data_IF_951793094710
#
_entry.id   IF_951793094710
#
_cell.length_a   1.000
_cell.length_b   1.000
_cell.length_c   1.000
_cell.angle_alpha   90.00
_cell.angle_beta   90.00
_cell.angle_gamma   90.00
#
_symmetry.space_group_name_H-M   'P 1'
#
loop_
_entity.id
_entity.type
_entity.pdbx_description
1 polymer ?
#
# COMPACT_ATOMS: atom_id res chain seq x y z
N UNK A 1 -34.55 15.47 -39.39
CA UNK A 1 -33.08 15.15 -38.28
C UNK A 1 -32.34 15.93 -38.08
N UNK A 2 -31.29 15.86 -37.42
CA UNK A 2 -30.60 17.06 -37.52
C UNK A 2 -29.00 16.13 -37.74
N UNK A 3 -28.68 16.70 -38.75
CA UNK A 3 -26.99 15.98 -39.17
C UNK A 3 -26.30 16.82 -38.93
N UNK A 4 -24.76 16.37 -38.97
CA UNK A 4 -23.53 17.10 -39.12
C UNK A 4 -23.56 17.52 -40.22
N UNK A 5 -23.00 18.63 -40.78
CA UNK A 5 -22.43 19.19 -42.04
C UNK A 5 -21.57 17.84 -42.61
N UNK A 6 -21.22 17.62 -43.73
CA UNK A 6 -20.61 16.57 -44.65
C UNK A 6 -20.52 15.49 -44.30
N UNK A 7 -19.53 14.61 -43.85
CA UNK A 7 -19.97 13.14 -43.49
C UNK A 7 -19.24 12.74 -41.98
N UNK A 8 -19.07 13.68 -41.60
CA UNK A 8 -18.87 13.59 -40.06
C UNK A 8 -19.96 12.84 -39.20
N UNK A 9 -19.83 12.09 -38.48
CA UNK A 9 -21.24 10.83 -37.52
C UNK A 9 -20.44 11.04 -36.05
N UNK A 10 -19.66 11.49 -35.55
CA UNK A 10 -18.87 12.01 -34.44
C UNK A 10 -18.08 12.83 -33.99
N UNK A 11 -17.66 13.44 -33.11
CA UNK A 11 -16.48 14.38 -32.64
C UNK A 11 -16.62 14.61 -31.47
N UNK A 12 -14.69 13.69 -31.19
CA UNK A 12 -14.55 14.18 -29.53
C UNK A 12 -13.46 14.92 -29.08
N UNK A 13 -13.35 15.76 -27.55
CA UNK A 13 -11.83 16.19 -27.95
C UNK A 13 -10.16 14.74 -27.60
N UNK A 14 -9.71 15.40 -28.22
CA UNK A 14 -8.33 14.50 -27.87
C UNK A 14 -7.64 14.00 -26.92
N UNK A 15 -7.19 13.06 -26.37
CA UNK A 15 -6.65 13.03 -24.99
C UNK A 15 -7.03 13.49 -23.59
N UNK A 16 -8.28 14.04 -23.05
CA UNK A 16 -9.17 14.82 -22.80
C UNK A 16 -9.72 13.49 -21.77
N UNK A 17 -9.82 12.48 -21.32
CA UNK A 17 -10.62 11.66 -20.58
C UNK A 17 -9.94 12.51 -18.78
N UNK A 18 -11.50 12.48 -18.01
CA UNK A 18 -11.24 12.55 -16.81
C UNK A 18 -11.32 14.45 -16.87
N UNK A 19 -11.09 15.22 -17.76
CA UNK A 19 -11.37 16.37 -17.71
C UNK A 19 -12.19 17.17 -18.00
N UNK A 20 -12.80 18.28 -17.29
CA UNK A 20 -13.85 18.42 -16.39
C UNK A 20 -15.02 18.92 -17.11
N UNK A 21 -14.13 19.66 -18.49
CA UNK A 21 -14.86 20.41 -19.44
C UNK A 21 -14.55 19.83 -21.02
N UNK A 22 -13.70 19.37 -21.18
CA UNK A 22 -13.45 18.49 -22.39
C UNK A 22 -13.51 16.57 -22.61
N UNK A 23 -13.48 16.15 -21.44
CA UNK A 23 -13.97 14.36 -21.20
C UNK A 23 -15.40 14.73 -21.81
N UNK A 24 -15.70 15.03 -23.06
CA UNK A 24 -16.93 14.74 -23.82
C UNK A 24 -16.63 14.23 -25.51
N UNK A 25 -17.82 14.22 -26.00
CA UNK A 25 -18.00 13.19 -27.50
C UNK A 25 -19.60 13.94 -27.82
N UNK A 26 -19.59 14.16 -29.12
CA UNK A 26 -20.52 14.15 -29.58
C UNK A 26 -20.78 13.10 -30.96
N UNK A 27 -21.91 12.59 -30.98
CA UNK A 27 -22.07 11.17 -31.97
C UNK A 27 -23.80 11.17 -32.52
N UNK A 28 -23.69 11.47 -33.82
CA UNK A 28 -25.08 11.77 -34.61
C UNK A 28 -25.36 10.25 -34.52
N UNK A 29 -27.11 10.02 -34.31
CA UNK A 29 -27.88 8.66 -34.50
C UNK A 29 -27.71 8.50 -36.12
N UNK A 30 -26.50 8.24 -36.59
CA UNK A 30 -26.52 8.13 -38.20
C UNK A 30 -27.27 6.76 -39.08
N UNK A 31 -27.25 5.46 -38.14
CA UNK A 31 -27.99 4.39 -38.41
C UNK A 31 -28.80 3.07 -37.43
N UNK A 32 -29.96 2.72 -37.74
CA UNK A 32 -30.43 2.05 -36.96
C UNK A 32 -29.62 0.77 -36.61
N UNK A 33 -28.22 0.36 -37.61
CA UNK A 33 -27.44 -0.97 -36.73
C UNK A 33 -26.53 -0.76 -35.84
N UNK A 34 -26.68 -1.19 -34.75
CA UNK A 34 -26.48 -0.30 -33.10
C UNK A 34 -25.20 -0.74 -32.95
N UNK A 35 -24.67 -2.07 -34.14
CA UNK A 35 -22.69 -2.56 -33.53
C UNK A 35 -22.01 -1.09 -34.80
N UNK A 36 -22.65 -0.08 -35.72
CA UNK A 36 -22.62 0.80 -36.42
C UNK A 36 -22.21 2.20 -35.22
N UNK A 37 -23.47 2.16 -34.84
CA UNK A 37 -23.47 3.45 -33.51
C UNK A 37 -22.83 2.85 -32.28
N UNK A 38 -22.23 1.49 -32.09
CA UNK A 38 -21.48 1.45 -30.68
C UNK A 38 -20.06 1.78 -31.68
N UNK A 39 -19.73 1.34 -32.77
CA UNK A 39 -18.20 1.81 -33.26
C UNK A 39 -17.89 2.91 -33.57
N UNK A 40 -18.87 3.95 -33.67
CA UNK A 40 -19.01 5.33 -33.59
C UNK A 40 -18.94 5.84 -32.48
N UNK A 41 -19.21 5.40 -31.16
CA UNK A 41 -19.28 5.79 -29.99
C UNK A 41 -17.48 5.36 -29.38
N UNK A 42 -17.41 4.38 -29.50
CA UNK A 42 -15.91 3.56 -29.48
C UNK A 42 -14.85 3.93 -29.82
N UNK A 43 -14.92 4.56 -31.28
CA UNK A 43 -14.08 5.64 -32.17
C UNK A 43 -14.19 6.97 -31.13
N UNK A 44 -15.26 7.82 -30.66
CA UNK A 44 -14.70 9.34 -30.37
C UNK A 44 -14.35 8.97 -28.67
N UNK A 45 -14.29 7.79 -27.96
CA UNK A 45 -14.33 7.92 -26.82
C UNK A 45 -12.24 7.29 -26.73
N UNK A 46 -12.02 6.71 -28.20
CA UNK A 46 -10.59 6.01 -28.29
C UNK A 46 -10.20 7.69 -28.74
N UNK A 47 -10.36 8.68 -29.11
CA UNK A 47 -10.05 10.11 -28.99
C UNK A 47 -10.24 10.40 -27.75
N UNK A 48 -11.27 10.51 -26.73
CA UNK A 48 -10.72 11.16 -25.62
C UNK A 48 -9.57 10.54 -24.62
N UNK A 49 -9.45 8.97 -24.98
CA UNK A 49 -8.62 8.32 -24.26
C UNK A 49 -6.87 8.33 -25.25
N UNK A 50 -6.87 9.63 -26.06
CA UNK A 50 -5.27 9.44 -26.65
C UNK A 50 -5.20 8.69 -27.73
N UNK A 51 -6.44 8.42 -28.39
CA UNK A 51 -5.95 7.40 -29.75
C UNK A 51 -6.20 8.53 -31.30
N UNK A 52 -4.98 8.31 -32.15
CA UNK A 52 -4.81 9.11 -33.38
C UNK A 52 -5.44 8.66 -34.55
N UNK A 53 -5.95 9.03 -35.63
CA UNK A 53 -6.61 8.03 -36.56
C UNK A 53 -5.59 7.33 -37.10
N UNK A 54 -6.00 6.11 -37.41
CA UNK A 54 -5.10 4.71 -38.21
C UNK A 54 -4.27 5.45 -39.43
N UNK A 55 -3.21 5.37 -39.34
CA UNK A 55 -1.98 5.74 -40.87
C UNK A 55 -2.24 3.70 -41.72
N UNK A 56 -1.83 4.64 -43.13
CA UNK A 56 -1.70 3.53 -43.76
C UNK A 56 -0.54 2.21 -43.14
N UNK A 57 -0.17 2.30 -42.16
CA UNK A 57 0.97 1.35 -41.31
C UNK A 57 0.11 0.44 -40.30
N UNK A 58 -1.35 1.21 -39.86
CA UNK A 58 -1.67 0.52 -38.87
C UNK A 58 -3.09 -0.71 -39.23
N UNK A 59 -2.70 -1.80 -38.62
CA UNK A 59 -3.69 -2.94 -38.90
C UNK A 59 -4.21 -3.40 -37.49
N UNK A 60 -5.50 -4.14 -37.84
CA UNK A 60 -6.22 -4.85 -36.57
C UNK A 60 -6.47 -6.14 -37.22
N UNK A 61 -5.98 -6.77 -38.43
CA UNK A 61 -6.45 -7.72 -38.89
C UNK A 61 -7.62 -7.92 -39.27
N UNK A 62 -7.94 -6.50 -39.52
CA UNK A 62 -9.94 -6.68 -40.68
C UNK A 62 -9.56 -5.31 -41.18
N UNK A 63 -10.61 -5.44 -42.10
CA UNK A 63 -10.40 -4.07 -43.54
C UNK A 63 -10.47 -2.91 -42.43
N UNK A 64 -11.19 -2.83 -42.02
CA UNK A 64 -11.29 -1.44 -41.07
C UNK A 64 -11.71 -1.60 -39.50
N UNK A 65 -10.71 -0.38 -39.16
CA UNK A 65 -10.42 -0.77 -37.29
C UNK A 65 -11.69 0.38 -36.98
N UNK A 66 -11.52 0.28 -35.43
CA UNK A 66 -12.13 1.39 -34.96
C UNK A 66 -12.03 2.45 -35.09
N UNK A 67 -10.94 3.39 -35.30
CA UNK A 67 -10.20 4.47 -35.34
C UNK A 67 -9.71 4.65 -36.62
N UNK A 68 -9.97 3.93 -37.72
CA UNK A 68 -9.90 4.36 -39.03
C UNK A 68 -11.01 5.45 -39.02
N UNK A 69 -10.24 6.39 -40.15
CA UNK A 69 -10.65 8.21 -40.44
C UNK A 69 -12.40 7.80 -41.18
N UNK A 70 -12.32 6.55 -41.85
CA UNK A 70 -13.93 6.59 -42.13
C UNK A 70 -14.37 5.50 -41.80
N UNK A 71 -15.41 5.82 -42.09
CA UNK A 71 -16.35 4.61 -41.04
C UNK A 71 -16.97 3.46 -42.01
N UNK A 72 -16.35 2.21 -42.36
CA UNK A 72 -16.87 1.30 -43.33
C UNK A 72 -18.24 0.83 -42.99
N UNK A 73 -18.68 0.48 -43.86
CA UNK A 73 -20.10 -0.34 -43.86
C UNK A 73 -20.02 -1.86 -43.34
N UNK A 74 -19.06 -2.40 -42.83
CA UNK A 74 -18.31 -3.35 -42.40
C UNK A 74 -17.46 -3.37 -41.30
N UNK A 75 -17.43 -2.42 -40.18
CA UNK A 75 -16.78 -2.39 -39.21
C UNK A 75 -16.32 -3.29 -38.51
N UNK A 76 -15.38 -3.54 -38.05
CA UNK A 76 -14.55 -4.24 -37.31
C UNK A 76 -14.81 -3.72 -35.57
N UNK A 77 -14.93 -4.96 -34.85
CA UNK A 77 -14.59 -4.61 -33.45
C UNK A 77 -13.46 -4.55 -32.87
N UNK A 78 -12.19 -4.50 -33.66
CA UNK A 78 -10.77 -4.57 -33.03
C UNK A 78 -9.90 -3.24 -32.95
N UNK A 79 -9.76 -2.38 -32.22
CA UNK A 79 -8.06 -1.63 -32.59
C UNK A 79 -7.58 -1.91 -33.02
N UNK A 80 -6.37 -0.98 -33.91
CA UNK A 80 -5.72 -1.33 -34.31
C UNK A 80 -4.13 -1.33 -33.54
N UNK A 81 -3.02 -2.01 -34.16
CA UNK A 81 -1.88 -2.25 -33.38
C UNK A 81 -1.33 -0.53 -32.97
N UNK A 82 -1.91 0.58 -33.81
CA UNK A 82 -1.45 2.00 -33.82
C UNK A 82 -2.16 2.46 -32.58
N UNK A 83 -3.61 2.36 -32.41
CA UNK A 83 -4.40 2.91 -31.24
C UNK A 83 -3.93 2.17 -29.91
N UNK A 84 -3.34 0.76 -29.65
CA UNK A 84 -2.78 0.33 -29.03
C UNK A 84 -1.76 0.92 -28.32
N UNK A 85 -0.67 1.53 -29.06
CA UNK A 85 0.59 2.10 -28.41
C UNK A 85 0.01 3.75 -28.21
N UNK A 86 -0.58 4.14 -28.67
CA UNK A 86 -1.07 5.39 -28.42
C UNK A 86 -2.23 5.83 -27.29
N UNK A 87 -2.83 4.52 -26.67
CA UNK A 87 -3.30 4.38 -25.71
C UNK A 87 -2.67 4.75 -24.60
N UNK A 88 -1.72 3.40 -24.63
CA UNK A 88 -0.41 3.18 -23.86
C UNK A 88 0.38 4.47 -23.39
N UNK A 89 0.78 5.03 -24.37
CA UNK A 89 1.28 6.63 -24.56
C UNK A 89 0.24 7.37 -23.65
N UNK A 90 -0.46 7.56 -24.00
CA UNK A 90 -1.78 8.40 -23.17
C UNK A 90 -1.65 8.18 -21.93
N UNK A 91 -1.98 7.01 -21.11
CA UNK A 91 -2.04 5.99 -19.80
C UNK A 91 -0.62 6.56 -19.35
N UNK A 92 0.31 6.13 -20.03
CA UNK A 92 1.94 6.56 -18.89
C UNK A 92 2.44 7.61 -18.95
N UNK A 93 1.40 9.25 -19.66
CA UNK A 93 1.83 10.56 -19.72
C UNK A 93 1.03 11.18 -18.85
N UNK A 94 -0.43 10.78 -19.47
CA UNK A 94 -1.48 12.07 -18.29
C UNK A 94 -1.79 11.09 -17.21
N UNK A 95 -1.86 9.83 -16.88
CA UNK A 95 -2.20 9.37 -15.88
C UNK A 95 -3.62 9.40 -15.39
N UNK A 96 -4.64 9.48 -16.25
CA UNK A 96 -5.99 10.02 -15.73
C UNK A 96 -6.89 9.18 -14.83
N UNK A 97 -6.70 9.52 -13.36
CA UNK A 97 -6.81 9.29 -12.01
C UNK A 97 -8.38 8.77 -11.86
N UNK A 98 -9.39 9.35 -12.96
CA UNK A 98 -10.86 9.23 -12.57
C UNK A 98 -11.82 8.08 -13.34
N UNK A 99 -10.54 7.31 -13.69
CA UNK A 99 -10.90 5.97 -14.63
C UNK A 99 -10.26 4.63 -13.59
N UNK A 100 -9.70 4.84 -12.33
CA UNK A 100 -8.83 4.08 -11.40
C UNK A 100 -10.31 3.44 -10.74
N UNK A 101 -10.92 3.48 -10.04
CA UNK A 101 -11.92 3.33 -9.20
C UNK A 101 -13.05 2.55 -9.86
N UNK A 102 -13.02 1.59 -9.60
CA UNK A 102 -14.45 0.85 -9.87
C UNK A 102 -15.73 1.26 -9.52
N UNK A 103 -16.85 1.24 -10.74
CA UNK A 103 -17.92 1.30 -9.96
C UNK A 103 -18.13 1.02 -9.21
N UNK A 104 -19.36 1.16 -7.84
CA UNK A 104 -20.10 -0.12 -7.36
C UNK A 104 -20.85 -0.10 -8.12
N UNK A 105 -21.41 -1.61 -8.14
CA UNK A 105 -22.70 -2.16 -8.32
C UNK A 105 -23.68 -1.71 -8.71
N UNK A 106 -24.08 -0.59 -7.68
CA UNK A 106 -25.12 0.04 -7.51
C UNK A 106 -25.52 1.40 -8.68
N UNK A 107 -24.16 1.67 -8.78
CA UNK A 107 -23.67 2.83 -9.54
C UNK A 107 -24.11 2.63 -11.08
N UNK A 108 -24.52 1.38 -11.07
CA UNK A 108 -24.63 0.91 -13.19
C UNK A 108 -26.19 0.83 -13.34
N UNK A 109 -26.41 1.72 -14.07
CA UNK A 109 -28.15 1.37 -14.62
C UNK A 109 -27.90 0.43 -15.53
N UNK A 110 -27.56 0.13 -16.63
CA UNK A 110 -27.29 -0.77 -17.50
C UNK A 110 -27.90 -2.62 -16.71
N UNK A 111 -29.32 -3.28 -17.19
CA UNK A 111 -29.54 -4.01 -16.89
C UNK A 111 -28.05 -4.91 -16.45
N UNK A 112 -27.91 -6.20 -15.92
CA UNK A 112 -27.04 -6.56 -15.64
C UNK A 112 -26.67 -7.55 -16.67
N UNK A 113 -25.60 -8.17 -17.19
CA UNK A 113 -24.77 -8.36 -18.18
C UNK A 113 -23.94 -9.49 -17.77
N UNK A 114 -24.11 -10.83 -17.50
CA UNK A 114 -23.15 -11.64 -16.83
C UNK A 114 -22.18 -12.22 -18.25
N UNK A 115 -20.76 -11.64 -17.52
CA UNK A 115 -19.17 -12.51 -18.58
C UNK A 115 -18.92 -11.14 -19.69
N UNK A 116 -19.18 -9.17 -18.62
CA UNK A 116 -19.22 -8.63 -19.42
C UNK A 116 -17.85 -8.07 -18.34
N UNK A 117 -17.28 -8.37 -17.45
CA UNK A 117 -16.13 -8.01 -16.65
C UNK A 117 -16.27 -6.76 -15.45
N UNK A 118 -17.81 -6.73 -15.42
CA UNK A 118 -18.38 -5.30 -14.19
C UNK A 118 -19.06 -6.87 -13.13
N UNK A 119 -18.85 -6.23 -11.95
CA UNK A 119 -19.52 -6.64 -11.18
C UNK A 119 -20.82 -5.92 -11.27
N UNK A 120 -21.81 -6.86 -10.89
CA UNK A 120 -23.65 -5.81 -11.62
C UNK A 120 -24.35 -6.42 -10.23
N UNK A 121 -25.25 -5.57 -10.29
CA UNK A 121 -26.54 -5.71 -8.99
C UNK A 121 -26.92 -7.55 -9.41
N UNK A 122 -26.61 -8.30 -8.70
CA UNK A 122 -27.28 -9.97 -8.72
C UNK A 122 -26.32 -10.80 -8.90
N UNK A 123 -25.07 -10.40 -9.45
CA UNK A 123 -23.96 -11.26 -9.46
C UNK A 123 -22.85 -11.13 -8.08
N UNK A 124 -22.38 -12.53 -7.71
CA UNK A 124 -21.71 -12.43 -7.11
C UNK A 124 -20.15 -12.35 -7.60
N UNK A 125 -19.90 -12.31 -8.61
CA UNK A 125 -18.17 -12.39 -9.59
C UNK A 125 -18.60 -12.20 -10.50
N UNK A 126 -17.66 -11.64 -11.18
CA UNK A 126 -17.69 -11.21 -13.11
C UNK A 126 -16.22 -11.26 -13.71
N UNK A 127 -16.02 -12.68 -14.24
CA UNK A 127 -14.54 -12.83 -14.86
C UNK A 127 -14.46 -12.55 -16.10
N UNK A 128 -15.60 -12.37 -16.98
CA UNK A 128 -15.59 -12.50 -18.12
C UNK A 128 -16.27 -14.02 -18.95
N UNK A 129 -16.43 -14.03 -20.08
CA UNK A 129 -17.03 -15.34 -20.96
C UNK A 129 -15.99 -16.99 -20.00
N UNK A 130 -16.64 -17.46 -20.06
CA UNK A 130 -16.19 -19.08 -19.56
C UNK A 130 -14.88 -19.59 -20.19
N UNK A 131 -14.61 -18.76 -21.66
CA UNK A 131 -13.42 -18.97 -22.11
C UNK A 131 -12.40 -18.68 -22.29
N UNK A 132 -12.30 -17.30 -21.46
CA UNK A 132 -11.83 -16.34 -20.76
C UNK A 132 -11.61 -16.27 -19.56
N UNK A 133 -12.09 -16.03 -18.50
CA UNK A 133 -12.18 -16.49 -17.26
C UNK A 133 -11.34 -16.95 -16.96
N UNK A 134 -10.28 -16.30 -16.16
CA UNK A 134 -9.16 -16.98 -15.41
C UNK A 134 -9.18 -16.86 -13.82
N UNK A 135 -10.41 -16.66 -13.01
CA UNK A 135 -10.80 -16.17 -11.73
C UNK A 135 -11.48 -18.29 -11.51
N UNK A 136 -10.96 -18.66 -10.04
CA UNK A 136 -11.02 -20.35 -10.59
C UNK A 136 -12.18 -20.29 -9.43
N UNK A 137 -12.43 -18.77 -8.62
CA UNK A 137 -13.46 -18.63 -7.67
C UNK A 137 -14.91 -18.22 -8.39
N UNK A 138 -14.56 -17.76 -9.60
CA UNK A 138 -16.42 -17.62 -10.47
C UNK A 138 -16.59 -18.19 -11.52
N UNK A 139 -17.65 -19.12 -11.17
CA UNK A 139 -18.49 -19.70 -12.32
C UNK A 139 -18.78 -18.57 -13.41
N UNK A 140 -17.98 -18.20 -14.55
CA UNK A 140 -18.33 -17.13 -15.96
C UNK A 140 -19.65 -17.79 -16.51
N UNK A 141 -20.59 -18.92 -16.17
CA UNK A 141 -21.55 -18.91 -16.66
C UNK A 141 -22.75 -18.26 -16.35
N UNK A 142 -22.56 -18.15 -14.82
CA UNK A 142 -23.61 -18.10 -13.76
C UNK A 142 -23.67 -16.47 -13.24
N UNK A 143 -22.06 -16.35 -13.09
CA UNK A 143 -21.85 -15.55 -12.27
C UNK A 143 -22.10 -15.36 -10.54
N UNK A 144 -21.79 -16.31 -10.21
CA UNK A 144 -22.12 -16.58 -8.90
C UNK A 144 -20.80 -17.71 -8.17
N UNK A 145 -20.15 -17.37 -6.85
CA UNK A 145 -19.49 -18.11 -6.45
C UNK A 145 -19.71 -19.64 -6.69
N UNK A 146 -18.38 -20.37 -6.98
CA UNK A 146 -18.46 -21.70 -6.69
C UNK A 146 -18.91 -22.12 -5.30
N UNK A 147 -19.80 -23.08 -4.71
CA UNK A 147 -20.37 -23.37 -3.22
C UNK A 147 -19.28 -23.91 -2.79
N UNK A 148 -18.08 -23.92 -2.92
CA UNK A 148 -16.63 -24.72 -2.73
C UNK A 148 -15.43 -23.62 -2.08
N UNK A 149 -16.03 -22.15 -2.67
CA UNK A 149 -15.59 -20.48 -1.97
C UNK A 149 -15.67 -20.57 -0.66
N UNK A 150 -14.17 -20.84 0.03
CA UNK A 150 -14.11 -20.51 1.43
C UNK A 150 -13.79 -18.69 1.90
N UNK A 151 -13.01 -18.45 0.51
CA UNK A 151 -12.46 -16.88 1.06
C UNK A 151 -12.26 -16.39 -0.10
N UNK A 152 -12.14 -15.22 -0.09
CA UNK A 152 -12.35 -14.04 -1.52
C UNK A 152 -10.90 -12.64 -1.11
N UNK A 153 -10.72 -12.87 0.11
CA UNK A 153 -9.44 -11.90 0.29
C UNK A 153 -8.98 -12.28 2.16
N UNK A 154 -7.38 -11.66 1.43
CA UNK A 154 -7.08 -11.64 3.05
C UNK A 154 -5.38 -12.49 2.53
N UNK A 155 -4.23 -12.29 3.64
CA UNK A 155 -3.22 -13.47 3.22
C UNK A 155 -3.25 -14.39 3.28
N UNK A 156 -4.46 -15.08 4.04
CA UNK A 156 -4.70 -16.87 4.45
C UNK A 156 -5.58 -17.04 2.93
N UNK A 157 -6.42 -16.43 2.44
CA UNK A 157 -6.84 -16.81 1.09
C UNK A 157 -5.78 -17.16 -0.15
N UNK A 158 -6.28 -18.08 -0.47
CA UNK A 158 -5.58 -18.62 -2.23
C UNK A 158 -6.46 -19.29 -2.65
N UNK A 159 -6.81 -19.36 -4.25
CA UNK A 159 -7.21 -19.69 -4.97
C UNK A 159 -8.93 -19.97 -4.51
N UNK A 160 -9.09 -19.12 -3.80
CA UNK A 160 -10.77 -18.83 -2.87
C UNK A 160 -10.41 -20.31 -1.71
N UNK A 161 -9.49 -20.55 -1.33
CA UNK A 161 -9.33 -21.52 -0.02
C UNK A 161 -8.68 -20.78 0.88
N UNK A 162 -8.85 -21.19 2.14
CA UNK A 162 -7.61 -21.11 3.32
C UNK A 162 -6.50 -21.88 3.11
N UNK A 163 -5.45 -20.80 3.04
CA UNK A 163 -3.90 -21.74 2.72
C UNK A 163 -4.09 -22.34 4.27
N UNK A 164 -3.49 -23.76 4.09
CA UNK A 164 -2.82 -24.67 4.83
C UNK A 164 -2.75 -23.82 6.44
N UNK A 165 -3.35 -24.64 7.29
CA UNK A 165 -2.44 -24.22 8.80
C UNK A 165 -1.06 -24.43 9.06
N UNK A 166 -0.20 -23.49 9.30
CA UNK A 166 1.64 -23.10 9.44
C UNK A 166 1.81 -22.41 7.96
N UNK A 167 0.82 -22.12 7.40
CA UNK A 167 1.53 -21.38 6.21
C UNK A 167 1.64 -20.04 6.79
N UNK A 168 3.23 -19.47 6.68
CA UNK A 168 3.28 -18.32 7.02
C UNK A 168 2.63 -17.10 6.47
N UNK A 169 2.05 -16.35 6.56
CA UNK A 169 1.56 -15.63 6.32
C UNK A 169 2.15 -13.60 6.67
N UNK A 170 2.59 -13.46 7.56
CA UNK A 170 3.40 -12.87 7.97
C UNK A 170 4.60 -13.18 8.49
N UNK A 171 5.88 -12.26 7.74
CA UNK A 171 7.14 -12.73 7.72
C UNK A 171 7.41 -11.99 9.50
N UNK A 172 8.73 -12.28 10.25
CA UNK A 172 9.28 -11.70 11.21
C UNK A 172 10.04 -10.71 10.77
N UNK A 173 9.63 -9.16 11.22
CA UNK A 173 10.78 -8.15 10.53
C UNK A 173 12.08 -8.16 11.34
N UNK A 174 11.97 -8.60 12.25
CA UNK A 174 13.10 -8.64 13.48
C UNK A 174 13.12 -9.59 14.47
N UNK A 175 14.56 -9.76 15.41
CA UNK A 175 14.41 -10.58 16.18
C UNK A 175 13.45 -10.53 17.29
N UNK A 176 13.02 -9.60 17.42
CA UNK A 176 11.71 -9.28 18.30
C UNK A 176 10.43 -9.54 17.78
N UNK A 177 10.24 -9.74 16.19
CA UNK A 177 8.91 -9.99 16.13
C UNK A 177 8.91 -11.84 15.45
N UNK A 178 7.74 -12.16 15.78
CA UNK A 178 7.37 -13.67 15.22
C UNK A 178 7.18 -13.83 13.70
N UNK A 179 6.91 -14.87 13.03
CA UNK A 179 6.28 -15.08 11.75
C UNK A 179 4.71 -15.52 12.29
N UNK A 180 3.92 -14.61 11.93
CA UNK A 180 2.24 -15.48 11.78
C UNK A 180 2.08 -16.38 10.93
N UNK A 181 1.29 -17.27 11.02
CA UNK A 181 0.76 -18.17 10.37
C UNK A 181 -0.40 -18.30 9.99
N UNK A 182 -1.14 -18.75 9.42
CA UNK A 182 -2.29 -19.29 8.67
C UNK A 182 -2.87 -20.36 9.96
N UNK A 183 -3.73 -20.12 10.23
CA UNK A 183 -4.60 -21.15 10.93
C UNK A 183 -5.27 -22.29 10.18
N UNK A 184 -5.28 -21.88 8.60
CA UNK A 184 -6.06 -23.41 7.82
C UNK A 184 -7.44 -22.49 8.08
N UNK A 185 -8.55 -22.22 8.68
CA UNK A 185 -9.81 -21.47 8.87
C UNK A 185 -10.47 -19.92 9.17
N UNK A 186 -9.63 -19.43 8.84
CA UNK A 186 -9.53 -17.88 8.24
C UNK A 186 -8.57 -17.76 7.17
N UNK A 187 -9.41 -16.48 6.18
CA UNK A 187 -8.60 -15.95 5.23
C UNK A 187 -7.78 -15.00 5.47
N UNK A 188 -7.78 -14.13 6.95
CA UNK A 188 -6.82 -13.17 7.79
C UNK A 188 -6.02 -14.07 8.40
N UNK A 189 -4.48 -13.50 8.24
CA UNK A 189 -3.71 -13.54 9.25
C UNK A 189 -3.72 -13.12 10.30
N UNK A 190 -3.26 -14.28 11.46
CA UNK A 190 -3.61 -13.68 12.69
C UNK A 190 -3.08 -12.60 12.97
N UNK A 191 -3.61 -11.90 14.75
CA UNK A 191 -2.86 -10.92 15.43
C UNK A 191 -1.56 -11.20 15.54
N UNK A 192 -0.69 -10.17 15.05
CA UNK A 192 0.80 -9.79 15.29
C UNK A 192 1.46 -10.79 16.68
N UNK A 193 2.06 -11.85 16.93
CA UNK A 193 1.94 -12.31 17.94
C UNK A 193 4.05 -11.53 18.19
N UNK A 194 4.31 -11.01 19.23
CA UNK A 194 5.72 -10.32 19.30
C UNK A 194 6.44 -11.37 19.93
N UNK A 195 7.59 -11.74 20.37
CA UNK A 195 8.50 -12.13 21.25
C UNK A 195 8.44 -11.51 22.68
N UNK A 196 8.17 -12.77 23.43
CA UNK A 196 8.53 -12.16 24.79
C UNK A 196 9.56 -10.92 25.37
N UNK A 197 9.23 -10.13 26.20
CA UNK A 197 10.03 -8.86 27.03
C UNK A 197 11.36 -9.61 27.00
N UNK A 198 12.38 -9.21 27.33
CA UNK A 198 13.47 -9.60 27.62
C UNK A 198 14.49 -10.82 26.71
N UNK A 199 13.52 -11.37 25.81
CA UNK A 199 14.74 -12.03 25.02
C UNK A 199 15.43 -11.38 24.25
N UNK A 200 16.79 -11.93 24.09
CA UNK A 200 18.43 -11.73 23.97
C UNK A 200 17.87 -10.86 22.29
N UNK A 201 18.17 -10.09 21.68
CA UNK A 201 18.15 -10.09 20.77
C UNK A 201 19.70 -8.54 19.71
N UNK A 202 19.89 -8.44 18.51
CA UNK A 202 21.09 -8.04 17.93
C UNK A 202 22.24 -8.86 18.34
N UNK A 203 22.26 -10.18 18.75
CA UNK A 203 23.52 -10.70 19.28
C UNK A 203 23.65 -10.62 20.21
N UNK A 204 22.81 -10.45 21.37
CA UNK A 204 22.84 -9.70 22.65
C UNK A 204 23.44 -8.22 23.12
N UNK A 205 23.30 -7.74 21.82
CA UNK A 205 23.46 -6.11 22.88
C UNK A 205 22.20 -5.35 22.91
N UNK A 206 21.22 -6.08 23.12
CA UNK A 206 20.15 -5.86 23.63
C UNK A 206 18.54 -6.89 23.95
N UNK A 207 17.81 -6.59 24.43
CA UNK A 207 16.77 -7.52 24.93
C UNK A 207 15.39 -6.87 24.39
N UNK A 208 14.54 -7.79 24.16
CA UNK A 208 13.19 -7.54 23.32
C UNK A 208 12.17 -6.93 24.27
N UNK A 209 11.65 -5.45 23.78
CA UNK A 209 10.38 -5.08 24.35
C UNK A 209 9.57 -4.38 23.49
N UNK A 210 8.59 -5.47 23.67
CA UNK A 210 6.83 -4.65 22.90
C UNK A 210 7.56 -4.82 21.28
N UNK A 211 8.26 -6.12 21.02
CA UNK A 211 8.48 -6.26 19.83
C UNK A 211 9.23 -5.61 18.88
N UNK A 212 10.21 -4.92 19.94
CA UNK A 212 11.45 -3.70 19.29
C UNK A 212 12.78 -4.47 19.69
N UNK A 213 14.03 -4.27 19.53
CA UNK A 213 15.27 -4.05 20.08
C UNK A 213 15.38 -2.93 20.18
N UNK A 214 15.36 -2.44 21.77
CA UNK A 214 15.21 -0.93 22.14
C UNK A 214 17.27 -1.25 22.70
N UNK A 215 17.96 -0.10 22.17
CA UNK A 215 19.21 0.12 22.42
C UNK A 215 19.81 0.99 22.31
N UNK A 216 20.60 1.41 22.60
CA UNK A 216 21.16 2.98 22.66
C UNK A 216 22.00 3.69 21.50
N UNK A 217 22.83 2.66 20.89
CA UNK A 217 22.91 3.25 19.44
C UNK A 217 22.15 3.64 18.60
N UNK A 218 21.20 2.60 18.79
CA UNK A 218 19.80 3.31 17.41
C UNK A 218 19.48 4.43 18.15
N UNK A 219 19.06 4.54 19.63
CA UNK A 219 18.38 5.92 19.50
C UNK A 219 19.67 7.16 19.24
N UNK A 220 20.75 6.68 19.63
CA UNK A 220 21.78 8.02 19.55
C UNK A 220 21.46 8.04 17.73
N UNK A 221 21.71 7.53 17.03
CA UNK A 221 21.24 7.49 16.09
C UNK A 221 19.83 8.62 15.04
N UNK A 222 19.07 7.85 15.95
CA UNK A 222 17.89 8.82 15.79
C UNK A 222 17.96 10.27 15.59
N UNK A 223 18.57 10.37 17.39
CA UNK A 223 18.52 11.91 17.50
C UNK A 223 19.64 12.82 17.05
N UNK A 224 20.61 12.47 16.21
CA UNK A 224 21.98 12.80 15.53
C UNK A 224 22.06 12.47 14.33
N UNK A 225 21.84 11.40 13.60
CA UNK A 225 21.83 10.67 12.29
C UNK A 225 23.15 9.70 12.87
N UNK A 226 23.10 9.36 11.39
CA UNK A 226 23.76 7.77 10.91
C UNK A 226 25.23 7.72 11.79
N UNK A 227 25.97 8.52 12.19
CA UNK A 227 27.65 8.94 12.52
C UNK A 227 27.42 8.50 14.04
N UNK A 228 26.44 8.76 14.79
CA UNK A 228 26.30 9.05 16.23
C UNK A 228 26.49 7.72 16.73
N UNK A 229 27.05 7.81 18.00
CA UNK A 229 27.45 6.59 19.12
C UNK A 229 27.16 6.81 20.49
N UNK A 230 27.08 6.18 21.10
CA UNK A 230 26.47 6.20 22.40
C UNK A 230 28.07 6.60 22.82
N UNK A 231 28.25 7.49 24.23
CA UNK A 231 29.02 8.34 25.07
C UNK A 231 29.66 7.81 25.53
N UNK A 232 30.83 8.10 25.97
CA UNK A 232 31.78 7.37 27.35
C UNK A 232 30.94 7.34 28.53
N UNK A 233 30.70 6.27 29.62
CA UNK A 233 30.42 5.68 30.93
C UNK A 233 30.52 7.20 31.67
N UNK A 234 31.34 7.67 31.83
CA UNK A 234 31.44 8.59 32.47
C UNK A 234 30.80 9.80 31.72
N UNK A 235 30.32 9.96 30.99
CA UNK A 235 28.95 10.86 30.82
C UNK A 235 27.56 10.77 31.38
N UNK A 236 27.26 9.19 31.75
CA UNK A 236 26.08 9.25 32.21
C UNK A 236 25.90 9.38 34.02
N UNK A 237 27.27 9.53 34.39
CA UNK A 237 27.54 10.15 35.64
C UNK A 237 27.08 11.69 36.53
N UNK A 238 26.73 12.33 35.06
CA UNK A 238 26.08 13.59 35.31
C UNK A 238 24.16 13.25 35.81
N UNK A 239 23.75 12.46 35.44
CA UNK A 239 22.17 11.78 35.71
C UNK A 239 22.11 11.82 37.66
N UNK A 240 23.72 11.24 38.01
CA UNK A 240 23.81 11.14 39.52
C UNK A 240 23.40 12.84 40.09
N UNK A 241 23.45 13.59 39.53
CA UNK A 241 23.37 15.47 39.68
C UNK A 241 22.16 15.55 39.98
N UNK A 242 20.86 15.42 39.60
CA UNK A 242 19.35 15.55 39.88
C UNK A 242 19.30 17.26 39.20
N UNK A 243 19.55 17.10 38.62
CA UNK A 243 19.88 19.23 38.32
C UNK A 243 19.37 19.06 36.83
N UNK A 244 18.17 20.07 36.32
CA UNK A 244 18.37 20.28 34.92
C UNK A 244 17.72 19.07 33.69
N UNK A 245 18.03 18.88 33.53
CA UNK A 245 17.74 17.70 32.09
C UNK A 245 18.85 16.31 32.41
N UNK A 246 19.45 16.36 33.76
CA UNK A 246 20.36 14.87 34.50
C UNK A 246 19.80 14.45 35.25
N UNK A 247 19.13 13.17 35.03
CA UNK A 247 18.26 12.50 36.51
C UNK A 247 17.32 11.62 35.44
N UNK A 248 16.95 10.63 36.90
CA UNK A 248 16.62 9.32 36.42
C UNK A 248 15.03 9.55 36.14
N UNK A 249 14.54 10.19 37.15
CA UNK A 249 12.50 10.41 37.24
C UNK A 249 12.14 11.62 37.39
N UNK A 250 11.46 12.48 36.92
CA UNK A 250 10.24 13.26 37.72
C UNK A 250 9.12 13.56 37.65
N UNK A 251 9.00 13.56 38.91
CA UNK A 251 7.14 13.54 39.66
C UNK A 251 7.20 14.77 39.64
N UNK A 252 6.13 15.49 39.13
CA UNK A 252 5.65 16.63 38.98
C UNK A 252 6.62 17.66 38.85
N UNK A 253 7.26 18.30 40.02
CA UNK A 253 8.04 19.32 40.18
C UNK A 253 9.27 19.00 40.82
N UNK A 254 9.73 17.84 40.85
CA UNK A 254 10.14 16.71 41.59
C UNK A 254 11.40 16.50 40.94
N UNK A 255 12.67 16.75 40.68
CA UNK A 255 13.57 16.32 39.85
C UNK A 255 14.48 14.90 40.62
N UNK A 256 14.20 13.51 40.56
CA UNK A 256 14.69 12.37 41.16
C UNK A 256 16.44 12.19 40.34
N UNK A 257 17.07 12.30 40.99
CA UNK A 257 18.79 11.88 40.44
C UNK A 257 18.75 10.12 40.65
N UNK A 258 19.51 9.51 39.85
CA UNK A 258 19.92 8.70 39.11
C UNK A 258 20.08 7.82 40.32
N UNK A 259 20.17 6.78 41.17
CA UNK A 259 21.11 5.85 41.86
C UNK A 259 22.27 5.39 40.98
N UNK A 260 23.49 5.15 41.36
CA UNK A 260 24.65 5.03 41.28
C UNK A 260 24.31 3.84 39.80
N UNK A 261 23.55 2.65 40.21
CA UNK A 261 23.21 1.72 39.13
C UNK A 261 22.49 1.87 37.98
N UNK A 262 21.48 3.07 38.09
CA UNK A 262 20.80 3.28 37.13
C UNK A 262 20.87 4.52 36.28
N UNK A 263 22.03 4.73 36.51
CA UNK A 263 22.51 6.13 35.37
C UNK A 263 22.54 5.95 34.05
N UNK A 264 22.64 4.82 33.58
CA UNK A 264 22.32 4.13 32.78
C UNK A 264 20.70 3.99 32.04
N UNK A 265 19.76 4.79 32.51
CA UNK A 265 18.76 4.96 32.62
C UNK A 265 17.72 6.27 32.68
N UNK A 266 18.65 7.27 32.65
CA UNK A 266 18.35 8.51 32.89
C UNK A 266 18.60 9.25 31.60
N UNK A 267 19.08 10.74 31.32
CA UNK A 267 19.65 11.27 30.06
C UNK A 267 20.67 10.39 29.24
N UNK A 268 20.09 9.99 28.50
CA UNK A 268 21.21 9.39 27.48
C UNK A 268 21.79 10.55 27.09
N UNK A 269 23.30 10.15 26.48
CA UNK A 269 24.55 10.47 25.98
C UNK A 269 25.08 9.71 24.80
N UNK A 270 25.27 10.46 23.76
CA UNK A 270 25.91 10.37 22.31
C UNK A 270 27.17 11.09 22.67
N UNK A 271 28.04 10.23 21.73
CA UNK A 271 29.42 10.91 20.96
C UNK A 271 28.84 11.02 19.52
N UNK A 272 28.80 12.56 19.10
CA UNK A 272 28.95 12.91 17.27
C UNK A 272 29.59 13.69 17.23
N UNK A 273 30.42 13.38 15.53
CA UNK A 273 31.64 14.33 15.40
C UNK A 273 32.62 13.88 16.29
N UNK A 274 32.89 15.50 17.08
CA UNK A 274 34.05 15.73 17.81
C UNK A 274 34.17 15.74 19.08
N UNK A 275 32.77 16.06 19.50
CA UNK A 275 31.54 16.26 21.07
C UNK A 275 31.44 15.13 21.17
N UNK A 276 31.92 14.35 22.63
CA UNK A 276 31.44 13.79 23.56
C UNK A 276 30.33 14.85 24.62
N UNK A 277 29.46 13.16 25.10
CA UNK A 277 28.38 13.38 26.09
C UNK A 277 27.33 14.64 25.49
N UNK A 278 27.22 14.73 24.52
CA UNK A 278 26.06 15.08 23.69
C UNK A 278 24.59 14.31 24.34
N UNK A 279 23.57 15.83 24.22
CA UNK A 279 22.36 15.69 24.90
C UNK A 279 21.50 16.01 24.01
N UNK A 280 20.09 15.88 23.80
CA UNK A 280 19.07 16.20 23.34
C UNK A 280 17.87 15.98 24.29
N UNK A 281 17.03 17.19 24.79
CA UNK A 281 16.13 17.27 25.67
C UNK A 281 15.12 18.74 24.57
N UNK A 282 13.81 18.34 25.38
CA UNK A 282 12.56 19.04 24.39
C UNK A 282 11.62 19.44 25.39
N UNK A 283 10.08 19.83 25.23
CA UNK A 283 9.21 20.21 26.45
C UNK A 283 8.59 18.66 26.82
N UNK A 284 8.85 17.74 25.77
CA UNK A 284 8.50 16.16 26.48
C UNK A 284 10.09 15.96 27.30
N UNK A 285 9.50 15.71 28.75
CA UNK A 285 10.80 15.09 29.63
C UNK A 285 11.00 13.94 29.49
N UNK A 286 10.10 13.10 28.57
CA UNK A 286 10.85 11.54 28.14
C UNK A 286 11.50 12.29 26.48
N UNK A 287 11.83 12.95 25.89
CA UNK A 287 12.55 12.86 24.48
C UNK A 287 13.88 12.90 25.34
N UNK A 288 14.64 12.32 24.53
CA UNK A 288 16.02 12.25 24.80
C UNK A 288 16.55 11.27 25.95
N UNK A 289 15.88 10.76 26.71
CA UNK A 289 15.96 9.82 28.06
C UNK A 289 16.18 8.50 27.38
N UNK A 290 16.85 8.05 27.85
CA UNK A 290 17.08 6.04 27.62
C UNK A 290 15.72 5.64 27.84
N UNK A 291 15.70 4.65 26.00
CA UNK A 291 13.93 4.33 26.39
C UNK A 291 14.05 3.41 27.43
N UNK A 292 12.74 2.63 27.37
CA UNK A 292 12.39 1.94 28.38
C UNK A 292 12.95 0.52 27.64
N UNK A 293 13.29 -0.46 28.13
CA UNK A 293 13.73 -1.94 27.92
C UNK A 293 14.97 -1.89 26.93
N UNK A 294 15.77 -0.71 27.03
CA UNK A 294 17.32 -0.76 26.68
C UNK A 294 17.92 -1.27 27.76
N UNK A 295 19.16 -1.82 27.15
CA UNK A 295 19.72 -2.65 28.08
C UNK A 295 20.92 -1.78 28.58
N UNK A 296 20.82 -2.11 29.79
CA UNK A 296 21.68 -1.05 30.37
C UNK A 296 23.00 -1.62 31.35
N UNK A 297 23.00 -3.47 31.49
CA UNK A 297 24.20 -3.51 31.89
C UNK A 297 24.06 -5.39 30.78
N UNK A 298 24.44 -6.32 31.58
CA UNK A 298 24.59 -7.40 30.92
C UNK A 298 23.50 -8.35 31.93
N UNK A 299 22.27 -8.63 31.44
CA UNK A 299 21.35 -9.48 32.02
C UNK A 299 20.32 -8.31 33.12
N UNK A 300 20.46 -7.03 32.03
CA UNK A 300 19.51 -5.85 32.67
C UNK A 300 18.93 -4.94 32.14
N UNK A 301 17.98 -4.07 32.22
CA UNK A 301 16.98 -3.54 31.38
C UNK A 301 16.62 -2.38 32.08
N UNK A 302 16.37 -0.74 31.17
CA UNK A 302 15.71 0.21 31.50
C UNK A 302 14.13 -0.07 31.99
N UNK A 303 14.03 -0.03 33.42
CA UNK A 303 12.33 -0.19 33.16
C UNK A 303 12.40 1.00 34.41
N UNK A 304 11.20 2.15 34.21
CA UNK A 304 10.72 3.20 35.27
C UNK A 304 11.79 3.96 35.54
N UNK A 305 12.68 3.82 34.78
CA UNK A 305 14.18 4.74 35.09
C UNK A 305 15.20 4.26 35.74
N UNK A 306 15.23 2.56 35.71
CA UNK A 306 15.60 1.82 37.19
C UNK A 306 16.42 0.68 35.85
N UNK A 307 18.18 0.77 36.17
CA UNK A 307 18.42 -0.58 35.68
C UNK A 307 18.03 -1.35 36.29
N UNK A 308 17.48 -3.14 36.33
CA UNK A 308 16.74 -4.02 36.64
C UNK A 308 17.28 -4.70 36.18
N UNK A 309 17.42 -6.26 36.40
CA UNK A 309 17.49 -7.60 36.14
C UNK A 309 16.08 -8.08 35.26
N UNK A 310 16.69 -8.32 33.96
CA UNK A 310 15.66 -8.95 32.48
C UNK A 310 14.66 -9.69 33.25
N UNK A 311 14.84 -10.76 34.02
CA UNK A 311 14.32 -11.45 34.46
C UNK A 311 13.30 -11.22 36.25
N UNK A 312 13.13 -9.91 35.94
CA UNK A 312 11.77 -9.55 36.91
C UNK A 312 11.78 -8.26 36.72
N UNK A 313 12.24 -7.69 35.31
CA UNK A 313 11.37 -6.59 34.66
C UNK A 313 10.14 -7.01 33.55
N UNK A 314 10.10 -7.88 33.50
CA UNK A 314 8.77 -8.47 32.76
C UNK A 314 8.14 -9.82 33.16
#
# INVERSE_FOLDING_TARGET
TIDFDGQTVGLAHISSMCNSKLSTGVIQDHSPINLLMAVTMAHELGHNLGMDHDTKYCTCGAPACIISDTLSHQPSKQFSNCSKEDYRTYLINRRPQCILNEPLPTDIISPPVCGNELLEVGEECDCGSPNTCQDPCCDATTCKQHSWVECESGECCEQCKFKGAGTECQAAKDDCDMAESCTGRSAYCPTDDLHRNGQPCLNNHGYCYNGMCPIMDHQCIALYGADATVAEDACFDLNLQGQGNFYCRREKARIVPCAPQDVKCGRLFCKFDHYSCQYQYSGDPDFGMVDHGTKCADGKVCKNRQCVDVTTAY
#
